data_IF_546308897334
#
_entry.id   IF_546308897334
#
_cell.length_a   1.000
_cell.length_b   1.000
_cell.length_c   1.000
_cell.angle_alpha   90.00
_cell.angle_beta   90.00
_cell.angle_gamma   90.00
#
_symmetry.space_group_name_H-M   'P 1'
#
loop_
_entity.id
_entity.type
_entity.pdbx_description
1 polymer ?
#
# COMPACT_ATOMS: atom_id res chain seq x y z
N UNK A 1 -16.48 -12.46 -16.57
CA UNK A 1 -15.48 -13.20 -15.05
C UNK A 1 -16.67 -12.95 -14.08
N UNK A 2 -17.26 -13.88 -13.02
CA UNK A 2 -18.24 -13.87 -12.31
C UNK A 2 -18.05 -13.91 -11.17
N UNK A 3 -17.80 -12.39 -10.58
CA UNK A 3 -17.62 -11.71 -9.59
C UNK A 3 -19.26 -12.27 -8.83
N UNK A 4 -19.58 -13.09 -8.21
CA UNK A 4 -20.86 -12.83 -7.51
C UNK A 4 -20.72 -12.34 -6.45
N UNK A 5 -21.92 -11.53 -6.46
CA UNK A 5 -22.47 -10.67 -5.01
C UNK A 5 -21.28 -10.61 -3.41
N UNK A 6 -20.93 -11.71 -3.69
CA UNK A 6 -20.03 -12.25 -2.16
C UNK A 6 -18.48 -11.70 -2.77
N UNK A 7 -17.91 -11.80 -3.78
CA UNK A 7 -16.71 -11.57 -3.93
C UNK A 7 -16.62 -9.96 -5.08
N UNK A 8 -15.37 -9.67 -4.83
CA UNK A 8 -15.76 -8.31 -5.36
C UNK A 8 -14.22 -8.39 -6.13
N UNK A 9 -13.82 -7.40 -7.72
CA UNK A 9 -12.68 -7.51 -8.11
C UNK A 9 -11.41 -7.04 -6.86
N UNK A 10 -10.58 -7.31 -7.13
CA UNK A 10 -9.16 -6.43 -6.74
C UNK A 10 -9.05 -5.15 -7.06
N UNK A 11 -8.70 -4.33 -6.30
CA UNK A 11 -8.42 -3.00 -6.99
C UNK A 11 -7.51 -2.78 -7.98
N UNK A 12 -7.13 -2.32 -8.75
CA UNK A 12 -6.58 -1.90 -9.45
C UNK A 12 -5.24 -1.08 -9.30
N UNK A 13 -4.28 -1.98 -8.40
CA UNK A 13 -3.41 -1.39 -7.61
C UNK A 13 -2.00 -0.76 -8.91
N UNK A 14 -2.07 -1.34 -9.41
CA UNK A 14 -1.26 -1.13 -10.83
C UNK A 14 -1.15 0.40 -11.31
N UNK A 15 -2.95 0.20 -12.01
CA UNK A 15 -3.30 1.80 -13.02
C UNK A 15 -3.02 2.96 -11.38
N UNK A 16 -3.64 2.43 -10.45
CA UNK A 16 -3.83 3.81 -8.97
C UNK A 16 -2.28 3.99 -8.72
N UNK A 17 -1.20 3.23 -8.44
CA UNK A 17 -0.01 3.58 -8.20
C UNK A 17 0.72 4.33 -9.57
N UNK A 18 0.38 4.06 -10.86
CA UNK A 18 0.93 4.90 -11.97
C UNK A 18 0.25 6.24 -12.24
N UNK A 19 -0.90 6.04 -11.54
CA UNK A 19 -1.98 7.62 -11.56
C UNK A 19 -1.71 8.35 -9.86
N UNK A 20 -1.54 7.83 -9.46
CA UNK A 20 -0.64 8.95 -7.77
C UNK A 20 0.68 9.38 -7.87
N UNK A 21 0.93 8.31 -8.77
CA UNK A 21 2.80 8.90 -8.66
C UNK A 21 2.88 10.58 -9.53
N UNK A 22 1.42 10.30 -10.58
CA UNK A 22 1.66 11.58 -11.83
C UNK A 22 1.16 12.71 -10.59
N UNK A 23 0.19 12.37 -10.19
CA UNK A 23 -0.39 13.21 -9.21
C UNK A 23 0.61 14.30 -7.85
N UNK A 24 1.36 13.17 -7.77
CA UNK A 24 2.17 13.60 -6.59
C UNK A 24 3.53 14.38 -7.33
N UNK A 25 3.77 14.11 -8.40
CA UNK A 25 4.95 14.77 -9.27
C UNK A 25 4.18 16.45 -9.54
N UNK A 26 2.97 16.31 -9.81
CA UNK A 26 2.29 17.59 -10.35
C UNK A 26 2.14 18.71 -8.81
N UNK A 27 2.25 17.80 -7.34
CA UNK A 27 1.60 18.64 -6.68
C UNK A 27 3.18 18.96 -5.80
N UNK A 28 4.04 18.03 -5.63
CA UNK A 28 5.19 18.57 -5.21
C UNK A 28 5.91 19.32 -5.57
N UNK A 29 5.94 19.54 -7.05
CA UNK A 29 7.07 20.03 -7.55
C UNK A 29 6.65 21.49 -8.04
N UNK A 30 5.18 21.60 -8.24
CA UNK A 30 4.75 22.67 -9.20
C UNK A 30 3.82 23.95 -8.16
N UNK A 31 3.14 23.00 -7.23
CA UNK A 31 2.08 23.88 -5.97
C UNK A 31 2.94 23.50 -5.11
N UNK A 32 3.90 23.07 -4.43
CA UNK A 32 4.41 22.72 -3.08
C UNK A 32 3.75 22.86 -1.67
N UNK A 33 2.43 22.18 -2.35
CA UNK A 33 1.36 21.61 -1.53
C UNK A 33 1.87 20.68 -0.07
N UNK A 34 2.81 21.32 0.82
CA UNK A 34 3.55 20.18 1.73
C UNK A 34 2.29 18.89 2.09
N UNK A 35 1.82 19.55 2.77
CA UNK A 35 0.18 18.37 3.80
C UNK A 35 -0.02 17.88 2.32
N UNK A 36 -0.89 17.89 1.12
CA UNK A 36 -0.65 17.30 0.31
C UNK A 36 -0.10 16.28 -0.45
N UNK A 37 1.76 16.71 -0.62
CA UNK A 37 2.61 15.89 -1.12
C UNK A 37 2.59 15.11 -0.40
N UNK A 38 2.91 15.45 1.08
CA UNK A 38 3.18 14.08 1.81
C UNK A 38 1.90 12.88 2.37
N UNK A 39 0.78 13.26 1.91
CA UNK A 39 -0.48 12.43 1.68
C UNK A 39 -0.26 11.30 0.76
N UNK A 40 -0.54 12.36 -0.55
CA UNK A 40 -0.35 11.61 -1.39
C UNK A 40 1.12 10.94 -2.18
N UNK A 41 2.29 11.22 -1.17
CA UNK A 41 3.72 10.54 -1.52
C UNK A 41 3.50 9.08 -0.65
N UNK A 42 2.44 9.28 0.46
CA UNK A 42 2.32 8.02 1.58
C UNK A 42 1.18 7.23 0.37
N UNK A 43 0.20 7.52 -0.09
CA UNK A 43 -0.63 6.90 -0.59
C UNK A 43 0.28 6.27 -1.86
N UNK A 44 0.76 7.02 -2.58
CA UNK A 44 1.88 6.27 -3.54
C UNK A 44 2.89 5.20 -3.22
N UNK A 45 3.24 4.97 -1.79
CA UNK A 45 3.71 3.83 -1.54
C UNK A 45 3.17 2.71 -1.16
N UNK A 46 1.73 2.96 -0.43
CA UNK A 46 0.51 2.02 -0.01
C UNK A 46 0.06 1.15 -1.71
N UNK A 47 0.05 2.26 -2.81
CA UNK A 47 -0.57 1.54 -3.97
C UNK A 47 0.47 0.80 -4.67
N UNK A 48 1.94 1.16 -4.42
CA UNK A 48 3.20 -0.06 -4.90
C UNK A 48 3.05 -0.71 -4.20
N UNK A 49 3.26 -0.72 -2.48
CA UNK A 49 3.32 -2.15 -1.93
C UNK A 49 2.41 -3.10 -2.26
N UNK A 50 1.16 -2.33 -2.35
CA UNK A 50 -0.53 -3.44 -2.91
C UNK A 50 -0.23 -4.03 -4.29
N UNK A 51 0.58 -3.13 -5.15
CA UNK A 51 0.59 -3.66 -6.78
C UNK A 51 1.18 -4.69 -6.51
N UNK A 52 2.60 -5.07 -5.96
CA UNK A 52 3.59 -6.10 -6.22
C UNK A 52 2.97 -7.04 -4.82
N UNK A 53 2.23 -6.94 -4.15
CA UNK A 53 1.76 -7.89 -3.39
C UNK A 53 0.06 -8.86 -4.21
N UNK A 54 -0.34 -8.15 -4.96
CA UNK A 54 -1.50 -8.24 -6.57
C UNK A 54 -0.64 -9.30 -7.46
N UNK A 55 0.19 -8.54 -7.76
CA UNK A 55 1.59 -9.49 -8.65
C UNK A 55 1.99 -10.78 -8.07
N UNK A 56 2.53 -10.74 -7.15
CA UNK A 56 3.46 -11.79 -6.69
C UNK A 56 2.81 -12.67 -6.24
N UNK A 57 1.24 -12.92 -5.67
CA UNK A 57 0.54 -13.67 -5.15
C UNK A 57 -0.43 -13.89 -6.14
N UNK A 58 -1.08 -13.23 -7.43
CA UNK A 58 -2.08 -13.51 -8.47
C UNK A 58 -3.13 -13.11 -7.72
N UNK A 59 -3.55 -12.53 -6.58
CA UNK A 59 -4.93 -11.79 -6.08
C UNK A 59 -5.75 -11.68 -7.60
N UNK A 60 -6.84 -12.24 -7.39
CA UNK A 60 -7.47 -11.35 -8.21
C UNK A 60 -9.01 -11.00 -7.98
N UNK A 61 -9.40 -11.02 -6.64
CA UNK A 61 -10.51 -10.71 -5.81
C UNK A 61 -10.59 -10.54 -4.20
N UNK A 62 -11.27 -10.19 -3.80
CA UNK A 62 -11.57 -10.20 -2.07
C UNK A 62 -12.70 -10.53 -1.55
N UNK A 63 -12.94 -10.23 -0.01
CA UNK A 63 -14.13 -10.38 0.34
C UNK A 63 -14.27 -9.30 1.25
N UNK A 64 -15.21 -8.79 1.42
CA UNK A 64 -15.37 -7.61 2.39
C UNK A 64 -13.64 -6.38 1.72
N UNK A 65 -13.18 -6.17 2.93
CA UNK A 65 -11.94 -4.75 2.63
C UNK A 65 -10.60 -6.27 3.25
N UNK A 66 -11.19 -7.03 4.24
CA UNK A 66 -9.84 -8.15 4.82
C UNK A 66 -9.59 -9.16 3.84
N UNK A 67 -10.57 -10.08 3.24
CA UNK A 67 -9.34 -11.28 2.61
C UNK A 67 -9.56 -11.25 1.53
N UNK A 68 -7.87 -11.63 0.47
CA UNK A 68 -7.36 -11.95 -0.68
C UNK A 68 -7.29 -12.68 -0.54
N UNK A 69 -7.67 -13.01 -2.21
CA UNK A 69 -7.99 -14.49 -2.76
C UNK A 69 -7.69 -14.22 -4.27
N UNK A 70 -6.99 -15.32 -4.84
CA UNK A 70 -6.50 -15.89 -6.13
C UNK A 70 -7.96 -16.02 -6.94
N UNK A 71 -8.02 -15.86 -8.49
CA UNK A 71 -8.81 -16.85 -8.89
C UNK A 71 -9.80 -18.18 -8.47
N UNK A 72 -8.67 -19.09 -8.47
CA UNK A 72 -8.86 -20.67 -8.44
C UNK A 72 -9.59 -20.69 -7.22
N UNK A 73 -9.28 -20.27 -5.76
CA UNK A 73 -10.22 -19.73 -4.77
C UNK A 73 -11.40 -18.97 -4.80
N UNK A 74 -11.51 -18.20 -5.51
CA UNK A 74 -12.73 -17.84 -5.94
C UNK A 74 -13.95 -18.38 -6.57
N UNK A 75 -13.05 -19.43 -7.53
CA UNK A 75 -13.90 -20.27 -8.54
C UNK A 75 -14.53 -21.81 -7.17
N UNK A 76 -13.79 -21.73 -6.71
CA UNK A 76 -14.32 -23.20 -5.33
C UNK A 76 -15.12 -22.76 -4.07
N UNK A 77 -15.22 -21.25 -3.87
CA UNK A 77 -15.84 -21.48 -3.00
C UNK A 77 -17.17 -20.74 -3.52
N UNK A 78 -17.26 -20.14 -5.00
CA UNK A 78 -18.41 -19.89 -5.60
C UNK A 78 -19.11 -20.88 -5.90
N UNK A 79 -18.81 -21.86 -6.26
CA UNK A 79 -19.25 -22.97 -6.45
C UNK A 79 -20.19 -23.96 -5.58
N UNK A 80 -19.58 -23.86 -4.00
CA UNK A 80 -20.33 -24.24 -3.29
C UNK A 80 -21.84 -23.22 -2.98
N UNK A 81 -22.82 -24.19 -2.78
CA UNK A 81 -24.06 -23.89 -2.24
C UNK A 81 -23.83 -22.73 -0.58
N UNK A 82 -23.76 -23.57 0.36
CA UNK A 82 -23.59 -23.34 1.78
C UNK A 82 -21.74 -23.02 2.05
N UNK A 83 -21.12 -22.08 2.07
CA UNK A 83 -19.48 -21.70 2.46
C UNK A 83 -20.11 -21.37 3.50
N UNK A 84 -19.22 -21.72 4.80
CA UNK A 84 -19.18 -21.38 6.12
C UNK A 84 -18.41 -20.39 6.22
N UNK A 85 -18.33 -19.14 7.03
CA UNK A 85 -17.35 -17.70 7.13
C UNK A 85 -16.14 -18.44 7.68
N UNK A 86 -15.89 -19.40 8.29
CA UNK A 86 -14.26 -20.32 8.81
C UNK A 86 -13.43 -20.45 7.42
N UNK A 87 -14.29 -21.31 6.35
CA UNK A 87 -13.71 -21.49 5.29
C UNK A 87 -13.31 -20.13 4.48
N UNK A 88 -13.76 -19.39 4.33
CA UNK A 88 -13.33 -18.21 3.61
C UNK A 88 -11.83 -17.68 4.44
N UNK A 89 -11.93 -17.67 5.47
CA UNK A 89 -10.76 -17.16 6.66
C UNK A 89 -9.67 -18.23 6.50
N UNK A 90 -9.83 -19.43 6.11
CA UNK A 90 -9.52 -20.39 6.32
C UNK A 90 -8.33 -20.29 4.46
N UNK A 91 -9.54 -19.90 3.66
CA UNK A 91 -8.84 -19.97 1.96
C UNK A 91 -8.34 -19.49 2.27
N UNK A 92 -8.39 -18.03 2.18
CA UNK A 92 -7.93 -16.50 1.70
C UNK A 92 -6.06 -17.19 1.68
N UNK A 93 -6.08 -16.00 1.29
CA UNK A 93 -4.05 -16.07 0.05
C UNK A 93 -3.25 -15.28 1.44
N UNK A 94 -4.31 -14.20 2.00
CA UNK A 94 -3.72 -13.17 2.84
C UNK A 94 -4.71 -12.47 3.49
N UNK A 95 -4.36 -11.77 4.42
CA UNK A 95 -5.03 -10.54 4.81
C UNK A 95 -4.56 -9.34 4.18
N UNK A 96 -5.51 -8.43 3.79
CA UNK A 96 -4.92 -6.96 2.95
C UNK A 96 -4.24 -6.25 4.73
N UNK A 97 -2.89 -5.07 3.71
CA UNK A 97 -2.01 -4.71 4.83
C UNK A 97 -3.02 -3.83 4.75
N UNK A 98 -3.86 -3.25 4.99
CA UNK A 98 -4.74 -2.16 4.72
C UNK A 98 -3.54 -0.85 4.54
N UNK A 99 -3.28 0.02 5.40
CA UNK A 99 -2.06 1.31 5.40
C UNK A 99 -0.94 1.18 6.05
N UNK A 100 -0.44 -0.26 6.40
CA UNK A 100 0.49 -0.72 7.14
C UNK A 100 1.77 -1.66 6.29
N UNK A 101 2.79 -0.43 6.13
CA UNK A 101 3.66 -0.83 5.22
C UNK A 101 4.62 -1.87 5.53
N UNK A 102 4.70 -2.01 7.10
CA UNK A 102 5.41 -3.05 7.83
C UNK A 102 4.91 -4.24 7.38
N UNK A 103 3.87 -4.72 7.75
CA UNK A 103 2.76 -5.75 7.40
C UNK A 103 3.08 -6.24 5.35
N UNK A 104 3.25 -5.02 4.99
CA UNK A 104 3.01 -5.30 3.24
C UNK A 104 4.80 -5.90 3.04
N UNK A 105 5.24 -5.21 3.54
CA UNK A 105 6.85 -5.82 3.20
C UNK A 105 7.16 -6.62 3.66
N UNK A 106 6.59 -7.28 5.29
CA UNK A 106 6.74 -8.63 5.87
C UNK A 106 6.07 -9.45 4.72
N UNK A 107 5.09 -9.60 4.30
CA UNK A 107 4.24 -10.40 3.40
C UNK A 107 5.50 -10.34 1.81
N UNK A 108 5.92 -9.46 1.80
CA UNK A 108 6.74 -9.10 0.26
C UNK A 108 7.78 -10.21 0.35
N UNK A 109 8.22 -10.46 1.60
CA UNK A 109 9.91 -11.09 2.24
C UNK A 109 10.62 -10.16 2.48
N UNK A 110 10.12 -9.03 2.43
CA UNK A 110 11.55 -8.02 2.12
C UNK A 110 11.91 -7.09 4.01
N UNK A 111 11.08 -7.44 5.02
CA UNK A 111 11.45 -7.10 6.62
C UNK A 111 12.92 -7.20 6.54
N UNK A 112 13.14 -9.03 6.49
CA UNK A 112 14.63 -9.58 6.86
C UNK A 112 15.90 -8.68 7.02
N UNK A 113 15.59 -8.49 5.14
CA UNK A 113 16.91 -7.44 4.82
C UNK A 113 16.38 -5.44 4.83
N UNK A 114 15.80 -5.67 5.53
CA UNK A 114 15.62 -3.99 5.62
C UNK A 114 16.47 -3.26 6.23
N UNK A 115 17.20 -2.59 5.19
CA UNK A 115 18.65 -1.69 6.07
C UNK A 115 18.12 -0.72 6.80
N UNK A 116 18.67 -0.55 8.63
CA UNK A 116 18.31 0.21 9.45
C UNK A 116 17.83 1.74 8.68
N UNK A 117 18.76 2.43 7.61
CA UNK A 117 18.65 4.01 7.00
C UNK A 117 17.33 4.22 6.43
N UNK A 118 16.59 2.67 5.38
CA UNK A 118 15.40 2.47 4.72
C UNK A 118 14.52 2.24 5.83
N UNK A 119 14.45 1.53 6.87
CA UNK A 119 13.72 1.53 7.84
C UNK A 119 13.29 2.58 8.50
N UNK A 120 14.20 3.50 9.01
CA UNK A 120 14.00 4.88 9.70
C UNK A 120 13.27 5.85 8.48
N UNK A 121 13.52 5.56 7.53
CA UNK A 121 13.05 6.59 6.32
C UNK A 121 10.81 5.84 5.87
N UNK A 122 11.33 4.48 6.06
CA UNK A 122 9.84 4.29 5.87
C UNK A 122 8.93 4.38 6.62
N UNK A 123 9.39 4.35 8.28
CA UNK A 123 8.60 4.97 9.41
C UNK A 123 8.24 6.22 8.94
N UNK A 124 9.15 7.21 8.75
CA UNK A 124 9.08 8.64 8.29
C UNK A 124 7.77 8.80 7.57
N UNK A 125 7.82 8.33 6.26
CA UNK A 125 7.23 8.28 5.10
C UNK A 125 5.90 7.51 5.55
N UNK A 126 5.49 6.33 6.09
CA UNK A 126 4.35 6.16 6.68
C UNK A 126 3.91 6.85 7.98
N UNK A 127 4.28 7.54 9.05
CA UNK A 127 4.17 8.63 9.89
C UNK A 127 4.59 9.96 9.97
N UNK A 128 4.32 10.60 8.30
CA UNK A 128 5.05 11.74 9.14
C UNK A 128 4.78 13.11 9.94
N UNK A 129 3.79 12.61 10.75
CA UNK A 129 3.55 13.46 11.65
C UNK A 129 4.61 13.36 13.09
N UNK A 130 5.11 12.07 12.81
CA UNK A 130 5.89 11.67 13.81
C UNK A 130 4.86 11.66 15.47
N UNK A 131 3.56 10.81 15.47
CA UNK A 131 2.60 10.83 16.62
C UNK A 131 2.67 9.55 16.97
N UNK A 132 1.90 9.22 18.19
CA UNK A 132 1.56 8.07 18.19
C UNK A 132 0.64 7.58 17.68
N UNK A 133 0.47 6.24 17.05
CA UNK A 133 -1.05 5.49 15.94
C UNK A 133 -1.68 7.08 15.30
N UNK A 134 -0.56 7.88 14.62
CA UNK A 134 -1.06 8.39 13.50
C UNK A 134 0.02 7.37 12.17
N UNK A 135 -0.70 7.98 10.90
CA UNK A 135 -0.13 7.50 9.41
C UNK A 135 -0.14 8.83 8.61
N UNK A 136 -0.24 8.51 7.47
CA UNK A 136 0.24 9.30 6.29
C UNK A 136 -1.33 9.74 5.93
N UNK A 137 -2.30 9.17 6.35
CA UNK A 137 -3.87 9.07 5.97
C UNK A 137 -4.39 10.70 7.07
N UNK A 138 -3.55 10.91 8.02
CA UNK A 138 -3.94 11.55 9.38
C UNK A 138 -4.08 13.13 9.00
N UNK A 139 -2.88 13.36 7.96
CA UNK A 139 -3.02 14.53 6.91
C UNK A 139 -4.18 15.16 6.43
N UNK A 140 -4.93 14.91 6.28
CA UNK A 140 -5.99 14.77 5.88
C UNK A 140 -6.79 15.86 6.74
N UNK A 141 -6.44 15.97 7.59
CA UNK A 141 -6.78 17.25 8.75
C UNK A 141 -6.05 18.26 9.35
N UNK A 142 -4.59 18.38 8.49
CA UNK A 142 -3.38 18.88 8.69
C UNK A 142 -3.61 20.36 7.96
N UNK A 143 -3.26 21.53 8.73
CA UNK A 143 -3.11 22.86 7.95
C UNK A 143 -2.08 22.75 7.16
N UNK A 144 -1.76 23.57 5.91
CA UNK A 144 -0.60 23.63 5.08
C UNK A 144 0.50 24.59 5.74
N UNK A 145 -0.04 25.09 7.12
CA UNK A 145 0.84 25.97 7.56
C UNK A 145 1.34 25.51 9.02
N UNK A 146 0.76 24.02 9.21
CA UNK A 146 1.50 23.34 10.24
C UNK A 146 2.75 22.47 10.01
N UNK A 147 3.22 22.67 9.00
CA UNK A 147 4.01 21.61 8.04
C UNK A 147 5.53 22.54 8.26
N UNK A 148 6.15 22.38 8.98
CA UNK A 148 7.62 23.08 8.55
C UNK A 148 7.98 22.77 7.05
N UNK A 149 8.85 23.71 6.50
CA UNK A 149 9.34 23.44 5.02
C UNK A 149 10.71 22.23 5.26
N UNK A 150 11.33 22.63 6.31
CA UNK A 150 12.41 21.84 6.72
C UNK A 150 12.01 20.19 6.78
N UNK A 151 10.53 19.97 7.75
CA UNK A 151 9.72 18.42 7.83
C UNK A 151 9.26 18.33 6.76
N UNK A 152 8.91 18.89 5.65
CA UNK A 152 8.14 18.72 4.41
C UNK A 152 9.71 17.99 3.21
N UNK A 153 11.02 18.75 3.58
CA UNK A 153 12.11 18.29 2.62
C UNK A 153 12.99 17.10 3.19
N UNK A 154 12.71 17.12 4.84
CA UNK A 154 13.32 15.93 5.33
C UNK A 154 12.25 14.72 4.69
N UNK A 155 10.71 14.62 4.62
CA UNK A 155 10.11 13.66 4.49
C UNK A 155 9.81 13.32 2.98
N UNK A 156 10.28 14.60 2.13
CA UNK A 156 10.76 14.25 0.39
C UNK A 156 11.59 13.57 -0.11
N UNK A 157 12.92 13.76 0.66
CA UNK A 157 14.08 13.08 0.58
C UNK A 157 13.99 11.56 1.31
N UNK A 158 13.06 11.71 2.29
CA UNK A 158 13.06 9.79 2.96
C UNK A 158 11.90 9.69 1.82
N UNK A 159 11.08 9.97 1.32
CA UNK A 159 10.06 9.55 0.21
C UNK A 159 10.38 8.81 -1.52
N UNK A 160 11.38 9.72 -1.86
CA UNK A 160 12.10 9.35 -2.70
C UNK A 160 13.27 7.92 -2.18
N UNK A 161 13.61 7.84 -1.49
CA UNK A 161 14.48 7.11 -1.24
C UNK A 161 14.08 5.39 -1.06
N UNK A 162 13.24 5.85 -0.30
CA UNK A 162 12.43 4.67 0.04
C UNK A 162 11.45 4.00 -1.15
N UNK A 163 10.91 5.20 -1.92
CA UNK A 163 10.62 4.60 -3.59
C UNK A 163 10.82 3.91 -4.25
N UNK A 164 12.55 4.82 -4.46
CA UNK A 164 13.35 4.11 -5.48
C UNK A 164 13.81 3.02 -4.64
N UNK A 165 14.41 2.33 -3.45
CA UNK A 165 14.76 0.83 -2.89
C UNK A 165 13.44 -0.12 -2.84
N UNK A 166 12.45 0.08 -2.80
CA UNK A 166 10.89 -1.00 -3.38
C UNK A 166 11.44 -1.18 -4.64
N UNK A 167 11.32 0.18 -5.63
CA UNK A 167 11.50 0.00 -7.01
C UNK A 167 12.92 -1.38 -7.20
N UNK A 168 13.86 -1.11 -6.67
CA UNK A 168 15.51 -1.94 -6.49
C UNK A 168 14.83 -3.47 -6.26
N UNK A 169 14.07 -3.73 -5.21
CA UNK A 169 13.14 -4.88 -5.32
C UNK A 169 12.52 -5.52 -5.72
N UNK A 170 12.22 -4.95 -6.93
CA UNK A 170 11.05 -5.75 -7.82
C UNK A 170 11.60 -6.95 -8.33
N UNK A 171 12.57 -6.98 -8.79
CA UNK A 171 13.57 -7.99 -9.25
C UNK A 171 13.37 -9.33 -8.21
N UNK A 172 13.53 -8.83 -7.12
CA UNK A 172 13.68 -9.97 -5.85
C UNK A 172 12.06 -10.66 -5.64
N UNK A 173 11.31 -10.13 -6.20
CA UNK A 173 10.01 -10.09 -5.67
C UNK A 173 9.16 -10.96 -6.58
N UNK A 174 9.42 -10.63 -7.54
CA UNK A 174 9.01 -11.46 -9.17
C UNK A 174 9.88 -12.77 -9.16
N UNK A 175 10.87 -12.83 -8.76
CA UNK A 175 12.08 -14.08 -8.84
C UNK A 175 11.02 -15.60 -7.55
#
# INVERSE_FOLDING_TARGET
MLFNGVFVRIEEFSEAYESRIEDFVLVAKENRRKTLSMYLGGVVIECFLKKLLVQKYNIAGRKGIKYWYDLNIIEELSEKANVLKEEYKEKRIMDNPYHDYSKALELLGLSDNLPENIENKIKLVYNPLKQEKTDFTDLRYRAEKDIETEEFEEWLASFREVHNWINDQKQRIED
#
